data_IF_320708481503
#
_entry.id   IF_320708481503
#
_cell.length_a   1.000
_cell.length_b   1.000
_cell.length_c   1.000
_cell.angle_alpha   90.00
_cell.angle_beta   90.00
_cell.angle_gamma   90.00
#
_symmetry.space_group_name_H-M   'P 1'
#
loop_
_entity.id
_entity.type
_entity.pdbx_description
1 polymer ?
#
# COMPACT_ATOMS: atom_id res chain seq x y z
N UNK A 1 12.11 0.27 14.75
CA UNK A 1 11.31 0.37 13.25
C UNK A 1 10.87 1.71 12.56
N UNK A 2 11.61 1.71 11.49
CA UNK A 2 11.67 2.98 10.33
C UNK A 2 10.61 3.05 10.62
N UNK A 3 9.60 3.89 10.47
CA UNK A 3 8.40 4.36 9.66
C UNK A 3 8.54 4.30 8.35
N UNK A 4 8.03 3.22 7.67
CA UNK A 4 8.60 3.76 5.87
C UNK A 4 7.40 4.54 5.64
N UNK A 5 5.92 5.07 6.68
CA UNK A 5 5.47 6.38 5.99
C UNK A 5 5.77 7.84 6.08
N UNK A 6 7.26 8.29 6.94
CA UNK A 6 8.06 9.02 6.47
C UNK A 6 9.15 9.14 5.60
N UNK A 7 9.49 8.02 5.01
CA UNK A 7 9.92 8.06 3.62
C UNK A 7 8.99 8.46 2.83
N UNK A 8 7.88 8.58 2.37
CA UNK A 8 7.04 8.79 1.19
C UNK A 8 6.62 10.31 1.35
N UNK A 9 6.59 10.87 3.04
CA UNK A 9 5.70 11.99 3.26
C UNK A 9 6.52 13.45 2.95
N UNK A 10 7.89 12.74 2.33
CA UNK A 10 8.95 14.25 2.53
C UNK A 10 9.58 14.62 1.06
N UNK A 11 8.76 14.03 -0.09
CA UNK A 11 8.93 15.17 -0.97
C UNK A 11 8.29 15.78 -1.25
N UNK A 12 8.49 17.22 -0.99
CA UNK A 12 7.81 18.37 -1.60
C UNK A 12 7.85 17.69 -3.12
N UNK A 13 6.08 17.52 -3.10
CA UNK A 13 5.87 16.40 -4.32
C UNK A 13 5.50 17.62 -5.34
N UNK A 14 6.34 17.51 -6.09
CA UNK A 14 7.27 18.52 -7.53
C UNK A 14 5.68 18.49 -8.32
N UNK A 15 5.20 19.65 -8.69
CA UNK A 15 3.83 19.79 -8.94
C UNK A 15 3.60 18.98 -10.67
N UNK A 16 3.29 17.84 -10.96
CA UNK A 16 3.54 17.59 -12.05
C UNK A 16 2.56 18.28 -12.90
N UNK A 17 2.17 19.40 -12.76
CA UNK A 17 1.34 20.41 -13.72
C UNK A 17 3.07 21.20 -14.46
N UNK A 18 3.45 21.88 -13.44
CA UNK A 18 4.89 22.03 -13.65
C UNK A 18 5.91 21.81 -14.25
N UNK A 19 5.94 20.47 -14.21
CA UNK A 19 6.93 19.54 -14.29
C UNK A 19 6.74 19.42 -16.09
N UNK A 20 5.68 18.75 -16.35
CA UNK A 20 4.78 19.07 -17.89
C UNK A 20 4.94 20.29 -18.32
N UNK A 21 5.02 21.22 -18.20
CA UNK A 21 5.06 22.66 -18.70
C UNK A 21 6.87 22.93 -18.45
N UNK A 22 7.40 22.62 -17.84
CA UNK A 22 9.06 22.29 -18.06
C UNK A 22 9.43 21.74 -18.88
N UNK A 23 8.98 20.52 -19.07
CA UNK A 23 9.76 19.35 -20.22
C UNK A 23 9.09 19.72 -21.44
N UNK A 24 7.54 20.77 -21.84
CA UNK A 24 6.47 20.78 -23.05
C UNK A 24 7.10 22.38 -23.10
N UNK A 25 8.62 23.13 -22.74
CA UNK A 25 9.30 24.57 -22.68
C UNK A 25 8.30 25.79 -22.52
N UNK A 26 7.00 25.24 -22.30
CA UNK A 26 6.00 26.34 -21.86
C UNK A 26 6.15 26.56 -20.29
N UNK A 27 6.74 26.72 -19.45
CA UNK A 27 7.32 26.85 -17.97
C UNK A 27 7.63 28.42 -17.67
N UNK A 28 6.85 29.06 -17.05
CA UNK A 28 7.96 29.99 -16.94
C UNK A 28 8.92 30.34 -16.51
N UNK A 29 9.78 31.80 -15.99
CA UNK A 29 10.95 31.55 -15.79
C UNK A 29 10.80 31.12 -14.21
N UNK A 30 9.95 31.40 -13.73
CA UNK A 30 10.00 31.34 -12.17
C UNK A 30 10.16 30.10 -11.80
N UNK A 31 8.89 29.08 -12.73
CA UNK A 31 8.93 27.63 -12.69
C UNK A 31 9.98 26.85 -13.14
N UNK A 32 10.52 27.26 -14.08
CA UNK A 32 11.88 26.77 -14.37
C UNK A 32 12.86 27.09 -13.77
N UNK A 33 13.41 28.48 -12.60
CA UNK A 33 14.15 28.66 -11.92
C UNK A 33 13.76 27.57 -10.41
N UNK A 34 12.39 27.02 -10.20
CA UNK A 34 12.21 26.37 -9.16
C UNK A 34 12.64 24.89 -9.45
N UNK A 35 12.19 24.61 -10.54
CA UNK A 35 13.23 22.85 -11.15
C UNK A 35 13.93 23.03 -10.68
N UNK A 36 14.88 23.63 -11.41
CA UNK A 36 16.19 23.71 -11.68
C UNK A 36 17.08 23.62 -9.91
N UNK A 37 16.69 24.62 -9.59
CA UNK A 37 16.85 24.76 -8.39
C UNK A 37 16.56 23.34 -7.50
N UNK A 38 15.70 22.54 -7.42
CA UNK A 38 15.57 21.63 -7.09
C UNK A 38 16.34 20.17 -7.80
N UNK A 39 16.59 20.65 -8.56
CA UNK A 39 17.51 19.41 -9.58
C UNK A 39 18.80 19.67 -9.04
N UNK A 40 19.36 21.03 -8.71
CA UNK A 40 20.47 20.93 -8.12
C UNK A 40 20.66 20.63 -6.74
N UNK A 41 19.43 20.67 -6.11
CA UNK A 41 19.64 19.81 -4.13
C UNK A 41 19.26 18.60 -4.54
N UNK A 42 19.10 17.80 -5.62
CA UNK A 42 18.90 16.44 -5.95
C UNK A 42 19.51 15.47 -6.71
N UNK A 43 20.66 14.92 -6.67
CA UNK A 43 20.88 14.24 -7.88
C UNK A 43 19.52 13.12 -8.21
N UNK A 44 18.79 12.72 -7.47
CA UNK A 44 17.91 11.62 -7.78
C UNK A 44 16.87 12.64 -8.74
N UNK A 45 16.74 13.50 -8.44
CA UNK A 45 15.61 14.61 -9.31
C UNK A 45 15.87 15.09 -10.75
N UNK A 46 17.24 15.14 -10.79
CA UNK A 46 18.10 15.78 -11.77
C UNK A 46 18.57 14.34 -13.04
N UNK A 47 18.87 13.21 -12.62
CA UNK A 47 18.43 11.98 -13.21
C UNK A 47 17.23 11.69 -13.59
N UNK A 48 16.05 11.83 -12.58
CA UNK A 48 14.58 11.42 -13.01
C UNK A 48 14.42 12.88 -14.34
N UNK A 49 14.53 14.09 -13.99
CA UNK A 49 13.99 14.74 -14.91
C UNK A 49 14.90 14.69 -16.61
N UNK A 50 16.28 14.43 -16.07
CA UNK A 50 17.32 14.04 -17.84
C UNK A 50 16.50 13.01 -18.12
N UNK A 51 15.85 11.77 -17.63
CA UNK A 51 15.17 10.33 -17.98
C UNK A 51 14.01 11.43 -18.28
N UNK A 52 13.26 12.16 -18.21
CA UNK A 52 11.73 12.35 -19.04
C UNK A 52 11.84 13.28 -20.11
N UNK A 53 13.11 14.24 -20.06
CA UNK A 53 13.24 14.56 -21.06
C UNK A 53 13.68 14.03 -22.50
N UNK A 54 14.35 12.76 -21.88
CA UNK A 54 14.86 11.85 -23.52
C UNK A 54 13.52 11.21 -24.36
N UNK A 55 12.15 11.52 -23.36
CA UNK A 55 10.95 10.66 -23.76
C UNK A 55 10.22 11.49 -25.34
N UNK A 56 10.41 10.92 -26.05
CA UNK A 56 10.33 11.27 -27.52
C UNK A 56 8.78 12.07 -27.65
N UNK A 57 7.68 11.43 -27.19
CA UNK A 57 6.51 11.87 -26.63
C UNK A 57 5.76 12.30 -25.75
N UNK A 58 6.52 13.44 -25.24
CA UNK A 58 5.66 14.38 -23.92
C UNK A 58 4.24 14.40 -23.43
N UNK A 59 3.61 14.18 -24.98
CA UNK A 59 1.90 13.92 -24.67
C UNK A 59 1.74 12.53 -23.93
N UNK A 60 2.46 11.48 -24.28
CA UNK A 60 2.32 10.19 -23.79
C UNK A 60 2.44 9.81 -22.64
N UNK A 61 3.74 10.61 -21.89
CA UNK A 61 4.17 10.68 -20.60
C UNK A 61 3.34 10.72 -19.72
N UNK A 62 2.19 11.47 -20.18
CA UNK A 62 0.95 12.22 -19.18
C UNK A 62 -0.45 10.62 -18.86
N UNK A 63 -0.45 10.36 -20.06
CA UNK A 63 -0.87 8.90 -20.38
C UNK A 63 -0.39 7.70 -19.09
N UNK A 64 0.87 7.38 -19.67
CA UNK A 64 1.75 6.59 -19.36
C UNK A 64 1.77 6.85 -17.70
N UNK A 65 2.23 8.12 -17.11
CA UNK A 65 2.50 8.27 -15.91
C UNK A 65 0.64 8.25 -14.96
N UNK A 66 -0.40 8.24 -15.33
CA UNK A 66 -1.84 8.15 -15.25
C UNK A 66 -1.81 6.48 -15.18
N UNK A 67 -1.08 5.77 -16.02
CA UNK A 67 -1.76 4.19 -16.30
C UNK A 67 -1.12 3.86 -15.25
N UNK A 68 0.36 4.12 -14.98
CA UNK A 68 1.57 3.64 -14.13
C UNK A 68 0.31 3.52 -12.64
N UNK A 69 0.05 4.91 -12.28
CA UNK A 69 -0.36 5.23 -10.83
C UNK A 69 -1.73 3.90 -10.83
N UNK A 70 -2.70 4.08 -12.05
CA UNK A 70 -3.96 3.27 -12.15
C UNK A 70 -3.45 1.54 -11.89
N UNK A 71 -2.30 1.67 -12.39
CA UNK A 71 -1.73 -0.41 -11.90
C UNK A 71 -1.17 -0.49 -10.60
N UNK A 72 -0.39 0.66 -9.90
CA UNK A 72 0.06 0.81 -8.42
C UNK A 72 -1.34 0.47 -7.68
N UNK A 73 -2.57 0.94 -7.97
CA UNK A 73 -3.35 0.83 -7.06
C UNK A 73 -3.98 0.05 -7.39
N UNK A 74 -4.06 -0.88 -8.37
CA UNK A 74 -4.60 -2.01 -9.04
C UNK A 74 -4.27 -3.00 -8.10
N UNK A 75 -2.61 -3.00 -8.23
CA UNK A 75 -1.88 -4.23 -7.42
C UNK A 75 -1.80 -4.27 -6.06
N UNK A 76 -1.64 -3.32 -5.63
CA UNK A 76 -2.01 -2.84 -3.94
C UNK A 76 -3.19 -3.39 -3.30
N UNK A 77 -4.11 -2.46 -4.33
CA UNK A 77 -5.88 -2.63 -3.69
C UNK A 77 -5.83 -4.55 -3.43
N UNK A 78 -5.53 -4.99 -4.75
CA UNK A 78 -5.47 -6.47 -5.18
C UNK A 78 -4.64 -7.35 -3.72
N UNK A 79 -3.36 -7.15 -3.65
CA UNK A 79 -2.52 -7.17 -2.58
C UNK A 79 -2.73 -7.40 -1.50
N UNK A 80 -3.76 -6.16 -0.42
CA UNK A 80 -4.29 -5.48 0.39
C UNK A 80 -5.64 -6.89 0.64
N UNK A 81 -6.73 -6.80 -0.41
CA UNK A 81 -7.65 -7.63 -0.41
C UNK A 81 -7.23 -9.10 -0.63
N UNK A 82 -6.71 -9.94 -0.76
CA UNK A 82 -5.75 -11.49 -1.18
C UNK A 82 -5.56 -11.13 0.30
N UNK A 83 -4.89 -10.25 1.16
CA UNK A 83 -4.30 -10.75 2.70
C UNK A 83 -5.59 -10.86 3.57
N UNK A 84 -6.33 -9.69 2.90
CA UNK A 84 -7.49 -9.86 4.06
C UNK A 84 -8.44 -10.72 3.92
N UNK A 85 -8.15 -11.07 3.22
CA UNK A 85 -9.36 -12.53 2.70
C UNK A 85 -8.98 -13.59 3.27
N UNK A 86 -7.69 -13.98 3.74
CA UNK A 86 -6.89 -15.01 3.86
C UNK A 86 -6.77 -15.43 5.06
N UNK A 87 -6.80 -13.80 5.88
CA UNK A 87 -7.14 -13.95 7.33
C UNK A 87 -8.08 -14.22 7.58
N UNK A 88 -9.68 -14.08 6.64
CA UNK A 88 -10.75 -13.87 7.50
C UNK A 88 -10.97 -15.19 7.47
N UNK A 89 -10.55 -16.00 5.82
CA UNK A 89 -10.40 -17.68 6.11
C UNK A 89 -9.79 -18.41 7.33
N UNK A 90 -8.97 -18.21 7.59
CA UNK A 90 -8.11 -19.24 9.13
C UNK A 90 -8.96 -18.48 10.01
N UNK A 91 -9.83 -17.72 9.97
CA UNK A 91 -10.24 -17.39 11.69
C UNK A 91 -11.62 -18.05 11.68
N UNK A 92 -12.00 -18.79 10.99
CA UNK A 92 -13.51 -19.62 11.42
C UNK A 92 -13.47 -21.12 11.54
N UNK A 93 -11.98 -21.15 11.67
CA UNK A 93 -11.81 -22.61 11.65
C UNK A 93 -11.41 -22.75 13.57
N UNK A 94 -10.77 -21.55 13.92
CA UNK A 94 -10.40 -21.50 15.27
C UNK A 94 -11.87 -21.26 16.14
N UNK A 95 -12.57 -20.19 15.62
CA UNK A 95 -13.98 -20.38 16.15
C UNK A 95 -14.50 -22.14 16.10
N UNK A 96 -14.41 -23.03 15.50
CA UNK A 96 -15.26 -23.74 15.49
C UNK A 96 -14.61 -24.94 16.39
N UNK A 97 -12.71 -24.80 16.47
CA UNK A 97 -12.21 -25.94 17.65
C UNK A 97 -12.65 -25.08 18.65
N UNK A 98 -12.50 -24.28 19.02
CA UNK A 98 -12.79 -23.84 20.69
C UNK A 98 -14.42 -24.20 21.16
N UNK A 99 -15.70 -23.86 20.04
CA UNK A 99 -16.97 -24.64 20.15
C UNK A 99 -16.82 -25.68 21.15
N UNK A 100 -16.21 -26.77 19.92
CA UNK A 100 -16.17 -27.87 20.02
C UNK A 100 -15.71 -28.92 21.73
N UNK A 101 -14.40 -27.78 21.84
CA UNK A 101 -13.85 -28.00 22.88
C UNK A 101 -14.47 -27.62 24.29
N UNK A 102 -15.73 -26.83 23.99
CA UNK A 102 -16.42 -26.18 25.22
C UNK A 102 -17.40 -27.18 25.50
N UNK A 103 -18.22 -27.60 24.21
CA UNK A 103 -19.10 -28.72 24.11
C UNK A 103 -18.84 -30.09 24.73
N UNK A 104 -17.56 -30.52 24.32
CA UNK A 104 -16.44 -31.56 25.21
C UNK A 104 -16.40 -31.40 26.70
N UNK A 105 -15.92 -30.08 27.15
CA UNK A 105 -15.43 -30.18 28.02
C UNK A 105 -16.79 -29.94 29.49
N UNK A 106 -18.21 -29.49 28.88
CA UNK A 106 -19.50 -30.11 29.77
C UNK A 106 -20.21 -31.42 29.81
N UNK A 107 -19.63 -32.15 28.52
CA UNK A 107 -20.20 -33.48 28.36
C UNK A 107 -18.68 -34.04 29.26
N UNK A 108 -17.71 -34.09 29.73
CA UNK A 108 -16.97 -34.66 30.60
C UNK A 108 -17.28 -34.32 32.33
N UNK A 109 -17.83 -32.94 32.34
CA UNK A 109 -18.32 -32.38 33.45
C UNK A 109 -19.11 -33.16 33.98
N UNK A 110 -20.10 -33.09 32.70
CA UNK A 110 -21.24 -34.08 33.49
C UNK A 110 -21.04 -35.33 33.53
N UNK A 111 -20.57 -36.10 32.87
CA UNK A 111 -20.20 -37.19 33.22
C UNK A 111 -19.79 -37.56 34.74
N UNK A 112 -18.58 -36.75 35.26
CA UNK A 112 -18.22 -36.68 36.47
C UNK A 112 -18.88 -36.41 37.26
N UNK A 113 -19.76 -35.46 37.62
CA UNK A 113 -21.00 -35.33 38.08
C UNK A 113 -22.08 -36.51 38.70
N UNK A 114 -22.67 -37.00 37.39
CA UNK A 114 -22.88 -38.41 37.15
C UNK A 114 -22.78 -39.59 37.72
N UNK A 115 -21.08 -39.63 37.80
CA UNK A 115 -20.01 -40.68 38.43
C UNK A 115 -20.67 -40.30 39.62
N UNK A 116 -20.01 -39.27 40.69
CA UNK A 116 -19.85 -39.17 41.64
C UNK A 116 -21.50 -39.49 42.27
N UNK A 117 -22.98 -38.95 41.78
CA UNK A 117 -23.87 -38.74 42.15
C UNK A 117 -24.58 -40.58 42.15
N UNK A 118 -23.70 -41.46 41.84
CA UNK A 118 -23.99 -42.92 41.39
C UNK A 118 -23.44 -43.52 42.41
N UNK A 119 -22.21 -43.54 43.10
CA UNK A 119 -21.22 -43.79 44.06
C UNK A 119 -22.11 -43.21 45.46
N UNK A 120 -22.82 -42.38 46.13
CA UNK A 120 -23.76 -42.23 47.12
C UNK A 120 -25.05 -43.00 47.16
#
# INVERSE_FOLDING_TARGET
MADLKDILNHDEALDNEILMRYLNGTASEEERFAIENQMAGSAFMDDAVEGLQHFSDKNQLKNYADQLNRQLHKQTATAVQRKKLKGRLKSQQWAIITLLAIITLCILGYIVIRMYYHQQ
#
